data_IF_862593968424
#
_entry.id   IF_862593968424
#
_cell.length_a   1.000
_cell.length_b   1.000
_cell.length_c   1.000
_cell.angle_alpha   90.00
_cell.angle_beta   90.00
_cell.angle_gamma   90.00
#
_symmetry.space_group_name_H-M   'P 1'
#
loop_
_entity.id
_entity.type
_entity.pdbx_description
1 polymer ?
#
# COMPACT_ATOMS: atom_id res chain seq x y z
N UNK A 1 14.20 -12.97 30.07
CA UNK A 1 13.76 -14.12 28.93
C UNK A 1 13.73 -13.33 27.52
N UNK A 2 15.08 -14.10 26.88
CA UNK A 2 15.40 -13.30 25.51
C UNK A 2 14.62 -13.41 24.27
N UNK A 3 14.06 -13.02 24.16
CA UNK A 3 13.07 -12.58 22.86
C UNK A 3 14.03 -13.90 21.80
N UNK A 4 12.54 -14.88 20.93
CA UNK A 4 13.13 -15.65 20.45
C UNK A 4 13.84 -15.02 19.46
N UNK A 5 15.21 -15.16 18.37
CA UNK A 5 15.27 -14.48 17.37
C UNK A 5 13.95 -13.67 16.05
N UNK A 6 13.39 -12.86 15.90
CA UNK A 6 12.19 -12.48 15.16
C UNK A 6 13.28 -13.42 13.82
N UNK A 7 12.01 -14.68 13.28
CA UNK A 7 12.15 -15.30 12.09
C UNK A 7 12.18 -14.01 11.07
N UNK A 8 13.55 -14.09 10.17
CA UNK A 8 13.76 -13.04 8.85
C UNK A 8 12.27 -13.81 8.27
N UNK A 9 11.25 -12.46 8.16
CA UNK A 9 9.69 -12.70 7.57
C UNK A 9 10.06 -13.80 6.33
N UNK A 10 9.20 -14.81 6.46
CA UNK A 10 9.17 -15.75 5.42
C UNK A 10 8.39 -14.96 4.38
N UNK A 11 9.51 -14.35 3.57
CA UNK A 11 9.03 -13.56 2.21
C UNK A 11 8.68 -14.13 1.72
N UNK A 12 7.89 -13.54 0.57
CA UNK A 12 7.31 -14.21 -0.58
C UNK A 12 8.87 -14.94 -1.34
N UNK A 13 9.21 -15.88 -0.35
CA UNK A 13 9.59 -16.97 -0.47
C UNK A 13 8.40 -18.48 -0.70
N UNK A 14 7.39 -17.97 -0.20
CA UNK A 14 6.21 -18.85 -1.14
C UNK A 14 5.65 -18.28 -1.88
N UNK A 15 5.86 -17.59 -2.50
CA UNK A 15 5.34 -17.09 -4.12
C UNK A 15 6.52 -17.52 -4.69
N UNK A 16 7.68 -17.55 -4.37
CA UNK A 16 9.21 -17.77 -5.22
C UNK A 16 9.11 -19.80 -5.38
N UNK A 17 8.67 -20.40 -3.58
CA UNK A 17 8.63 -21.89 -4.02
C UNK A 17 6.96 -22.25 -4.70
N UNK A 18 6.02 -21.53 -5.37
CA UNK A 18 4.74 -22.27 -5.79
C UNK A 18 5.40 -23.49 -6.89
N UNK A 19 6.44 -23.16 -7.70
CA UNK A 19 7.32 -24.07 -8.86
C UNK A 19 7.70 -24.95 -8.32
N UNK A 20 8.56 -24.98 -6.94
CA UNK A 20 9.22 -25.93 -6.24
C UNK A 20 8.17 -26.88 -5.69
N UNK A 21 9.13 -28.27 -4.92
CA UNK A 21 8.28 -29.35 -3.78
C UNK A 21 9.45 -29.48 -2.98
N UNK A 22 9.35 -29.16 -1.91
CA UNK A 22 10.21 -29.50 -1.09
C UNK A 22 9.37 -31.21 0.17
N UNK A 23 10.53 -32.06 0.31
CA UNK A 23 10.63 -32.81 0.54
C UNK A 23 11.33 -33.11 1.92
N UNK A 24 11.11 -33.16 3.53
CA UNK A 24 11.46 -33.43 4.25
C UNK A 24 11.37 -34.25 4.68
N UNK A 25 12.60 -35.62 4.74
CA UNK A 25 12.48 -36.79 5.00
C UNK A 25 12.67 -37.29 6.68
N UNK A 26 12.15 -38.55 7.35
CA UNK A 26 12.55 -38.93 8.56
C UNK A 26 13.51 -38.50 9.53
N UNK A 27 15.17 -38.45 8.42
CA UNK A 27 16.16 -37.69 8.82
C UNK A 27 16.24 -36.26 9.15
N UNK A 28 15.70 -35.62 8.81
CA UNK A 28 15.50 -34.68 8.80
C UNK A 28 15.98 -33.56 7.11
N UNK A 29 16.58 -34.41 5.85
CA UNK A 29 17.09 -34.13 5.08
C UNK A 29 16.34 -33.30 4.05
N UNK A 30 16.27 -32.10 3.83
CA UNK A 30 15.95 -31.21 2.69
C UNK A 30 16.22 -31.57 1.12
N UNK A 31 14.90 -32.16 0.79
CA UNK A 31 14.82 -32.24 -0.79
C UNK A 31 14.33 -31.62 -1.39
N UNK A 32 14.99 -30.84 -2.62
CA UNK A 32 14.20 -29.45 -3.53
C UNK A 32 13.97 -30.05 -4.92
N UNK A 33 12.91 -30.17 -5.42
CA UNK A 33 12.77 -30.81 -6.75
C UNK A 33 11.99 -29.20 -7.47
N UNK A 34 12.13 -28.72 -8.64
CA UNK A 34 11.73 -28.02 -9.58
C UNK A 34 10.47 -28.28 -10.27
N UNK A 35 9.41 -28.17 -10.07
CA UNK A 35 8.45 -29.19 -10.85
C UNK A 35 7.93 -28.71 -12.40
N UNK A 36 8.14 -27.24 -12.41
CA UNK A 36 7.98 -26.79 -13.34
C UNK A 36 9.06 -25.93 -14.04
N UNK A 37 9.03 -26.12 -15.53
CA UNK A 37 10.37 -25.63 -16.11
C UNK A 37 10.23 -23.98 -16.47
N UNK A 38 9.32 -23.70 -17.54
CA UNK A 38 8.99 -22.75 -17.71
C UNK A 38 8.41 -21.65 -16.74
N UNK A 39 9.24 -20.88 -15.87
CA UNK A 39 8.63 -20.12 -14.87
C UNK A 39 9.10 -18.38 -15.34
N UNK A 40 7.93 -17.05 -15.39
CA UNK A 40 8.48 -16.12 -15.59
C UNK A 40 8.23 -15.58 -14.18
N UNK A 41 9.48 -14.86 -14.25
CA UNK A 41 9.30 -14.05 -12.30
C UNK A 41 9.05 -13.05 -12.06
N UNK A 42 7.57 -12.81 -11.78
CA UNK A 42 6.37 -11.97 -11.73
C UNK A 42 6.42 -11.15 -10.18
N UNK A 43 7.89 -10.75 -9.06
CA UNK A 43 7.17 -10.40 -7.93
C UNK A 43 6.42 -9.68 -7.47
N UNK A 44 5.63 -9.69 -6.54
CA UNK A 44 4.64 -8.90 -5.81
C UNK A 44 5.20 -7.40 -5.79
N UNK A 45 4.16 -6.61 -6.86
CA UNK A 45 4.72 -4.82 -6.61
C UNK A 45 4.43 -4.44 -5.54
N UNK A 46 3.32 -4.98 -4.63
CA UNK A 46 2.82 -4.43 -3.30
C UNK A 46 3.97 -4.41 -2.29
N UNK A 47 4.52 -5.29 -2.08
CA UNK A 47 5.87 -5.74 -1.55
C UNK A 47 6.85 -4.14 -1.32
N UNK A 48 6.74 -4.13 -2.66
CA UNK A 48 7.62 -2.87 -3.00
C UNK A 48 6.92 -1.44 -2.30
N UNK A 49 5.82 -1.08 -2.30
CA UNK A 49 4.66 -0.17 -1.90
C UNK A 49 4.45 -0.19 -0.40
N UNK A 50 4.00 -1.62 0.24
CA UNK A 50 3.91 -1.61 1.49
C UNK A 50 4.18 -2.59 2.63
N UNK A 51 4.56 -3.88 1.87
CA UNK A 51 4.51 -5.25 2.59
C UNK A 51 5.97 -4.84 2.80
N UNK A 52 6.92 -5.07 2.90
CA UNK A 52 8.49 -5.24 2.83
C UNK A 52 8.77 -3.53 3.84
N UNK A 53 10.00 -3.94 4.30
CA UNK A 53 10.50 -3.13 5.55
C UNK A 53 11.69 -1.87 4.01
N UNK A 54 11.29 -0.96 4.94
CA UNK A 54 12.03 0.17 3.97
C UNK A 54 13.72 -0.33 4.22
N UNK A 55 14.36 -1.41 4.38
CA UNK A 55 15.73 -1.20 4.20
C UNK A 55 15.83 -2.45 4.25
N UNK A 56 15.03 -3.15 3.16
CA UNK A 56 15.04 -4.61 2.61
C UNK A 56 15.39 -4.29 0.99
N UNK A 57 16.17 -5.49 0.64
CA UNK A 57 16.65 -5.09 -0.84
C UNK A 57 15.78 -6.62 -1.21
N UNK A 58 15.23 -6.71 -2.07
CA UNK A 58 14.04 -7.73 -2.64
C UNK A 58 14.16 -7.68 -4.48
N UNK A 59 15.07 -9.17 -4.80
CA UNK A 59 15.61 -9.38 -6.00
C UNK A 59 16.32 -8.09 -6.73
N UNK A 60 17.52 -7.88 -6.18
CA UNK A 60 18.02 -6.88 -6.02
C UNK A 60 17.68 -5.57 -6.43
N UNK A 61 16.45 -4.98 -5.96
CA UNK A 61 15.60 -3.68 -5.64
C UNK A 61 15.62 -3.44 -4.20
N UNK A 62 16.52 -2.34 -3.75
CA UNK A 62 16.12 -1.18 -2.81
C UNK A 62 14.48 -0.91 -2.70
N UNK A 63 13.85 -1.13 -1.44
CA UNK A 63 12.59 -0.84 -1.29
C UNK A 63 12.67 0.55 -0.82
N UNK A 64 13.69 1.05 -0.50
CA UNK A 64 13.46 2.76 0.03
C UNK A 64 13.90 3.22 -1.19
N UNK A 65 14.72 2.69 -2.32
CA UNK A 65 14.75 3.63 -3.64
C UNK A 65 13.51 3.66 -4.65
N UNK A 66 12.71 2.58 -4.29
CA UNK A 66 11.59 2.16 -4.96
C UNK A 66 10.52 3.33 -4.26
N UNK A 67 10.62 3.20 -3.29
CA UNK A 67 9.58 4.39 -2.83
C UNK A 67 10.19 6.02 -2.93
N UNK A 68 11.36 5.78 -3.10
CA UNK A 68 11.40 7.58 -3.58
C UNK A 68 11.40 8.35 -4.83
N UNK A 69 11.29 6.72 -6.02
CA UNK A 69 10.88 6.55 -6.95
C UNK A 69 9.61 7.19 -7.13
N UNK A 70 8.92 6.53 -6.21
CA UNK A 70 7.22 6.29 -6.61
C UNK A 70 6.91 7.76 -5.98
N UNK A 71 7.68 8.63 -4.89
CA UNK A 71 7.52 10.01 -4.76
C UNK A 71 7.84 10.84 -5.61
N UNK A 72 9.26 10.92 -6.32
CA UNK A 72 9.40 11.36 -7.65
C UNK A 72 8.00 11.64 -8.71
N UNK A 73 7.86 10.30 -9.65
CA UNK A 73 7.13 10.33 -10.17
C UNK A 73 5.63 10.70 -10.09
N UNK A 74 4.85 10.79 -8.60
CA UNK A 74 4.17 11.53 -8.35
C UNK A 74 4.10 13.02 -8.09
N UNK A 75 5.25 13.37 -7.61
CA UNK A 75 5.65 14.51 -7.84
C UNK A 75 5.61 15.68 -9.22
N UNK A 76 6.36 14.78 -9.95
CA UNK A 76 5.61 14.88 -11.64
C UNK A 76 4.89 15.15 -12.36
N UNK A 77 3.69 14.39 -11.79
CA UNK A 77 2.59 14.38 -12.22
C UNK A 77 1.58 14.97 -11.47
N UNK A 78 2.01 15.33 -10.20
CA UNK A 78 1.09 16.79 -9.91
C UNK A 78 1.39 18.14 -10.28
N UNK A 79 2.44 18.13 -10.63
CA UNK A 79 3.38 19.23 -11.47
C UNK A 79 2.75 19.55 -12.43
N UNK A 80 2.41 18.56 -13.36
CA UNK A 80 1.84 18.50 -14.58
C UNK A 80 0.32 18.48 -15.00
N UNK A 81 -0.23 17.94 -14.00
CA UNK A 81 -1.31 17.51 -14.23
C UNK A 81 -2.50 18.48 -13.51
N UNK A 82 -2.11 18.82 -11.96
CA UNK A 82 -2.50 18.85 -10.81
C UNK A 82 -2.10 20.82 -10.67
N UNK A 83 -2.17 21.72 -12.07
CA UNK A 83 -1.54 23.16 -11.80
C UNK A 83 -2.74 23.83 -10.62
N UNK A 84 -3.58 23.19 -10.75
CA UNK A 84 -4.68 24.90 -9.63
C UNK A 84 -4.61 24.07 -8.24
N UNK A 85 -4.03 22.84 -7.81
CA UNK A 85 -3.96 22.79 -6.31
C UNK A 85 -2.63 23.86 -5.86
N UNK A 86 -2.59 24.12 -4.68
CA UNK A 86 -2.08 25.50 -4.26
C UNK A 86 -1.56 24.51 -2.92
N UNK A 87 -0.21 24.12 -2.67
CA UNK A 87 0.19 23.41 -1.41
C UNK A 87 1.03 24.29 -0.53
N UNK A 88 0.32 24.04 0.72
CA UNK A 88 1.63 25.08 1.83
C UNK A 88 2.55 24.04 2.17
N UNK A 89 2.11 22.27 2.29
CA UNK A 89 2.87 21.34 3.13
C UNK A 89 2.54 19.91 2.88
N UNK A 90 3.53 19.53 2.66
CA UNK A 90 3.27 17.85 2.52
C UNK A 90 3.25 17.26 3.63
N UNK A 91 2.23 16.55 3.78
CA UNK A 91 2.31 15.78 5.64
C UNK A 91 2.33 14.17 5.33
N UNK A 92 3.12 13.01 5.58
CA UNK A 92 2.69 11.52 5.57
C UNK A 92 2.26 10.95 6.02
N UNK A 93 0.96 10.24 5.83
CA UNK A 93 0.50 9.65 6.37
C UNK A 93 1.58 8.59 6.97
N UNK A 94 1.86 8.16 8.31
CA UNK A 94 2.94 7.37 8.91
C UNK A 94 2.13 5.28 9.02
N UNK A 95 3.31 5.05 8.99
CA UNK A 95 5.28 4.90 8.46
C UNK A 95 5.73 5.15 7.44
N UNK A 96 4.91 4.03 6.37
CA UNK A 96 5.33 3.43 4.97
C UNK A 96 5.55 4.77 3.74
N UNK A 97 4.61 5.80 4.27
CA UNK A 97 4.24 6.84 3.14
C UNK A 97 5.73 7.67 3.33
N UNK A 98 6.17 8.04 4.24
CA UNK A 98 7.41 9.07 4.84
C UNK A 98 8.18 9.57 3.88
N UNK A 99 8.78 8.33 3.41
CA UNK A 99 10.15 8.45 2.08
C UNK A 99 9.43 9.06 0.43
N UNK A 100 8.31 8.46 -0.30
CA UNK A 100 7.31 8.83 -1.00
C UNK A 100 7.18 10.57 -0.56
N UNK A 101 6.25 10.44 0.51
CA UNK A 101 5.86 12.20 0.73
C UNK A 101 7.06 13.03 0.71
N UNK A 102 8.06 12.41 1.50
CA UNK A 102 9.28 13.49 1.47
C UNK A 102 9.78 13.89 0.08
N UNK A 103 9.74 12.94 -1.13
CA UNK A 103 10.40 13.42 -2.35
C UNK A 103 9.33 14.60 -3.06
N UNK A 104 8.00 13.85 -2.89
CA UNK A 104 6.81 14.56 -3.18
C UNK A 104 6.99 15.96 -2.76
N UNK A 105 7.54 16.43 -1.35
CA UNK A 105 7.97 17.72 -1.05
C UNK A 105 8.55 18.60 -1.68
N UNK A 106 9.66 17.78 -1.97
CA UNK A 106 11.14 18.32 -2.56
C UNK A 106 10.71 18.43 -4.35
N UNK A 107 10.12 17.74 -5.22
CA UNK A 107 9.40 17.96 -6.46
C UNK A 107 8.95 19.33 -6.21
N UNK A 108 7.94 19.07 -5.42
CA UNK A 108 6.84 20.84 -5.41
C UNK A 108 7.55 21.69 -4.71
N UNK A 109 8.89 21.33 -4.38
CA UNK A 109 9.57 22.65 -3.99
C UNK A 109 8.55 23.24 -2.48
N UNK A 110 7.99 22.57 -1.80
CA UNK A 110 7.31 22.51 -0.37
C UNK A 110 7.99 22.43 0.51
N UNK A 111 7.53 22.69 1.76
CA UNK A 111 7.53 22.24 3.21
C UNK A 111 7.23 20.93 3.16
N UNK A 112 7.75 20.04 3.78
CA UNK A 112 7.60 18.49 4.37
C UNK A 112 7.75 19.16 5.87
N UNK A 113 6.75 18.19 6.34
CA UNK A 113 6.21 18.00 8.23
C UNK A 113 5.84 16.96 8.26
N UNK A 114 6.25 16.47 9.60
CA UNK A 114 5.62 14.79 10.35
C UNK A 114 4.27 16.09 10.98
N UNK A 115 2.98 15.96 10.31
CA UNK A 115 1.75 16.20 10.60
C UNK A 115 1.32 15.35 12.45
N UNK A 116 1.10 14.15 12.16
CA UNK A 116 1.22 13.11 13.03
C UNK A 116 1.91 12.36 13.92
N UNK A 117 1.74 11.98 14.95
CA UNK A 117 2.26 11.50 16.02
C UNK A 117 1.49 9.67 16.29
N UNK A 118 2.42 8.56 16.02
CA UNK A 118 2.12 7.54 15.62
C UNK A 118 2.75 7.44 17.21
N UNK A 119 0.83 6.87 18.20
CA UNK A 119 1.24 6.06 19.51
C UNK A 119 1.92 4.70 19.51
N UNK A 120 2.90 4.66 19.97
CA UNK A 120 3.83 3.16 19.65
C UNK A 120 3.39 2.22 20.68
N UNK A 121 2.71 2.57 21.45
CA UNK A 121 1.72 1.57 22.32
C UNK A 121 0.83 1.19 21.79
N UNK A 122 0.09 1.23 20.52
CA UNK A 122 -1.00 0.73 20.46
C UNK A 122 -0.87 -0.26 19.14
N UNK A 123 -0.87 -1.40 19.61
CA UNK A 123 -0.31 -2.58 18.45
C UNK A 123 -1.27 -2.31 17.22
N UNK A 124 -0.90 -3.37 15.88
CA UNK A 124 -1.89 -3.21 14.78
C UNK A 124 -2.81 -3.97 14.96
N UNK A 125 -3.68 -2.90 14.51
CA UNK A 125 -5.76 -2.98 14.62
C UNK A 125 -5.96 -4.46 13.83
N UNK A 126 -5.59 -4.35 12.64
CA UNK A 126 -5.62 -5.79 11.70
C UNK A 126 -6.28 -7.11 12.06
N UNK A 127 -5.73 -7.18 13.26
CA UNK A 127 -5.96 -8.60 13.73
C UNK A 127 -7.55 -8.94 15.33
N UNK A 128 -7.81 -7.27 15.43
CA UNK A 128 -9.27 -7.22 16.15
C UNK A 128 -10.22 -7.40 15.31
N UNK A 129 -10.95 -8.36 15.91
CA UNK A 129 -12.38 -9.21 15.25
C UNK A 129 -13.27 -7.79 15.90
N UNK A 130 -14.74 -7.20 14.71
CA UNK A 130 -15.31 -6.21 15.13
C UNK A 130 -14.86 -4.92 14.56
N UNK A 131 -16.21 -4.45 13.58
CA UNK A 131 -15.98 -3.09 12.95
C UNK A 131 -16.19 -2.10 13.87
N UNK A 132 -16.85 -1.92 15.06
CA UNK A 132 -16.93 -0.98 16.06
C UNK A 132 -15.49 -0.38 17.27
N UNK A 133 -14.95 -1.90 16.86
CA UNK A 133 -13.14 -1.84 17.77
C UNK A 133 -12.29 -1.14 16.71
N UNK A 134 -12.61 -1.32 15.48
CA UNK A 134 -11.95 -0.50 14.57
C UNK A 134 -11.83 0.77 14.55
N UNK A 135 -13.01 1.29 14.23
CA UNK A 135 -13.66 2.91 14.31
C UNK A 135 -13.44 3.46 15.34
N UNK A 136 -12.96 3.20 16.76
CA UNK A 136 -12.12 4.12 17.60
C UNK A 136 -10.45 3.94 17.37
N UNK A 137 -9.87 2.90 16.85
CA UNK A 137 -8.42 2.54 17.12
C UNK A 137 -7.91 3.81 15.90
N UNK A 138 -8.43 4.29 14.96
CA UNK A 138 -7.46 5.24 14.03
C UNK A 138 -7.23 6.81 14.97
N UNK A 139 -7.91 7.59 15.48
CA UNK A 139 -7.82 8.50 16.35
C UNK A 139 -7.30 8.02 17.61
N UNK A 140 -7.05 6.91 18.03
CA UNK A 140 -5.98 6.31 19.15
C UNK A 140 -5.12 6.28 18.68
N UNK A 141 -4.42 5.76 16.99
CA UNK A 141 -3.18 5.37 16.95
C UNK A 141 -2.50 7.03 16.34
N UNK A 142 -3.21 7.83 15.99
CA UNK A 142 -2.41 8.91 15.22
C UNK A 142 -2.69 10.29 16.07
N UNK A 143 -2.24 10.78 16.99
CA UNK A 143 -2.22 12.26 17.12
C UNK A 143 -1.65 13.70 16.11
N UNK A 144 -2.65 14.17 15.95
CA UNK A 144 -2.75 15.23 15.00
C UNK A 144 -1.46 16.31 15.55
N UNK A 145 -0.63 17.09 15.40
CA UNK A 145 -0.03 18.42 15.62
C UNK A 145 -0.66 19.22 14.92
N UNK A 146 -1.75 20.29 15.94
CA UNK A 146 -2.35 21.01 15.06
C UNK A 146 -1.66 22.39 13.96
N UNK A 147 -0.25 22.88 14.67
CA UNK A 147 0.28 23.65 14.12
C UNK A 147 0.75 23.36 12.60
N UNK A 148 0.74 22.23 12.38
CA UNK A 148 1.43 21.83 10.91
C UNK A 148 -0.02 21.37 10.32
N UNK A 149 -0.99 21.61 10.44
CA UNK A 149 -2.42 22.12 9.75
C UNK A 149 -3.23 23.34 9.75
N UNK A 150 -3.23 24.10 10.62
CA UNK A 150 -3.85 25.10 11.13
C UNK A 150 -3.38 26.20 9.97
N UNK A 151 -4.86 26.92 9.02
CA UNK A 151 -4.55 27.39 7.89
C UNK A 151 -4.10 27.55 6.91
N UNK A 152 -3.13 26.21 6.67
CA UNK A 152 -2.75 25.47 6.06
C UNK A 152 -3.92 25.01 4.47
N UNK A 153 -3.05 24.84 3.43
CA UNK A 153 -3.40 24.06 2.07
C UNK A 153 -2.79 22.65 2.30
N UNK A 154 -3.29 21.44 3.29
CA UNK A 154 -1.96 20.30 3.06
C UNK A 154 -2.35 19.14 2.23
N UNK A 155 -1.53 18.73 1.75
CA UNK A 155 -1.16 17.56 0.79
C UNK A 155 -1.11 16.69 1.73
N UNK A 156 -2.04 15.30 2.40
CA UNK A 156 -1.38 14.01 2.83
C UNK A 156 -0.79 12.96 1.80
N UNK A 157 -0.14 12.41 1.82
CA UNK A 157 0.63 11.43 1.23
C UNK A 157 0.63 10.07 2.08
N UNK A 158 0.03 9.52 1.27
CA UNK A 158 -0.46 7.70 1.84
C UNK A 158 0.11 6.58 0.91
N UNK A 159 0.52 5.85 1.33
CA UNK A 159 1.49 4.58 0.46
C UNK A 159 -0.14 4.11 -0.40
N UNK A 160 -0.93 3.93 0.21
CA UNK A 160 -2.13 3.18 -0.22
C UNK A 160 -3.73 3.72 -0.33
N UNK A 161 -4.62 3.64 -0.70
CA UNK A 161 -6.28 3.60 -0.22
C UNK A 161 -6.84 2.28 -0.17
N UNK A 162 -6.78 1.14 0.20
CA UNK A 162 -7.49 0.24 0.74
C UNK A 162 -9.23 0.19 0.54
N UNK A 163 -9.44 0.63 1.73
CA UNK A 163 -10.85 0.54 2.57
C UNK A 163 -11.42 2.33 2.04
N UNK A 164 -10.78 3.11 2.27
CA UNK A 164 -11.27 4.73 2.21
C UNK A 164 -11.28 5.24 3.93
N UNK A 165 -11.53 3.94 4.73
CA UNK A 165 -12.23 4.29 6.31
C UNK A 165 -11.11 4.85 6.88
N UNK A 166 -9.78 5.14 6.78
CA UNK A 166 -8.52 5.30 7.20
C UNK A 166 -8.20 6.91 6.87
N UNK A 167 -8.03 7.15 4.99
CA UNK A 167 -8.05 8.14 4.80
C UNK A 167 -9.34 9.50 4.85
N UNK A 168 -10.59 8.83 5.44
CA UNK A 168 -11.64 9.47 5.42
C UNK A 168 -11.57 10.31 6.67
N UNK A 169 -11.17 9.09 7.75
CA UNK A 169 -10.87 9.82 9.17
C UNK A 169 -9.79 10.77 9.59
N UNK A 170 -8.35 10.30 8.97
CA UNK A 170 -7.33 11.54 8.43
C UNK A 170 -7.61 12.53 7.96
N UNK A 171 -8.49 12.90 7.26
CA UNK A 171 -9.01 13.80 6.20
C UNK A 171 -10.04 14.23 7.53
N UNK A 172 -11.14 14.29 7.66
CA UNK A 172 -11.76 14.68 9.01
C UNK A 172 -10.86 15.42 10.05
N UNK A 173 -9.77 14.23 10.50
CA UNK A 173 -9.06 14.98 11.84
C UNK A 173 -8.23 16.48 11.40
N UNK A 174 -8.02 16.24 10.26
CA UNK A 174 -6.72 17.39 9.88
C UNK A 174 -7.65 18.41 9.34
N UNK A 175 -8.76 18.70 9.34
CA UNK A 175 -9.92 19.89 8.78
C UNK A 175 -10.45 20.43 10.66
N UNK A 176 -10.48 19.26 11.41
CA UNK A 176 -11.12 19.62 12.74
C UNK A 176 -9.80 20.53 13.14
N UNK A 177 -8.45 20.02 12.91
CA UNK A 177 -7.22 20.75 13.17
C UNK A 177 -7.00 21.94 12.29
N UNK A 178 -8.01 22.54 11.69
CA UNK A 178 -7.97 24.42 11.04
C UNK A 178 -7.03 24.20 9.48
N UNK A 179 -6.90 23.21 9.13
CA UNK A 179 -6.54 22.77 7.31
C UNK A 179 -7.87 23.62 6.60
N UNK A 180 -7.25 24.77 5.48
CA UNK A 180 -8.06 25.24 4.89
C UNK A 180 -8.86 24.40 4.04
N UNK A 181 -7.39 23.42 3.15
CA UNK A 181 -7.89 22.84 2.24
C UNK A 181 -7.20 21.57 2.86
N UNK A 182 -7.63 20.39 2.17
CA UNK A 182 -6.70 18.77 2.48
C UNK A 182 -6.96 17.82 0.98
N UNK A 183 -5.67 17.81 -0.07
CA UNK A 183 -5.47 17.15 -0.75
C UNK A 183 -5.00 15.80 0.04
N UNK A 184 -5.16 15.04 -1.20
CA UNK A 184 -4.59 13.06 -0.98
C UNK A 184 -4.02 12.99 -1.85
N UNK A 185 -2.84 12.44 -2.13
CA UNK A 185 -2.09 11.70 -2.86
C UNK A 185 -1.99 10.03 -2.57
N UNK A 186 -2.13 9.26 -3.35
CA UNK A 186 -1.27 8.09 -2.80
C UNK A 186 -0.53 7.41 -4.05
N UNK A 187 0.38 6.77 -3.28
CA UNK A 187 2.06 6.45 -4.12
C UNK A 187 1.71 5.24 -4.91
N UNK A 188 0.61 4.56 -4.53
CA UNK A 188 0.27 3.39 -5.29
C UNK A 188 -1.59 4.27 -6.46
N UNK A 189 -1.38 2.90 -7.72
CA UNK A 189 -2.91 2.96 -8.22
C UNK A 189 -4.03 2.47 -7.05
N UNK A 190 -5.34 3.05 -8.00
CA UNK A 190 -6.22 2.47 -6.96
C UNK A 190 -6.56 0.86 -7.31
N UNK A 191 -6.55 0.79 -5.58
CA UNK A 191 -6.62 -1.07 -5.72
C UNK A 191 -7.96 -1.47 -5.71
N UNK A 192 -7.92 -2.51 -6.56
CA UNK A 192 -9.60 -2.57 -7.63
C UNK A 192 -10.12 -4.10 -7.06
N UNK A 193 -9.43 -4.91 -7.37
CA UNK A 193 -9.33 -6.22 -7.29
C UNK A 193 -8.62 -6.87 -6.14
N UNK A 194 -8.80 -7.65 -5.05
CA UNK A 194 -8.91 -8.95 -4.08
C UNK A 194 -7.26 -9.78 -4.61
N UNK A 195 -6.36 -9.31 -3.43
CA UNK A 195 -4.98 -9.91 -3.74
C UNK A 195 -5.39 -11.64 -3.20
N UNK A 196 -4.89 -12.91 -4.15
CA UNK A 196 -5.12 -13.96 -3.87
C UNK A 196 -3.62 -14.86 -3.66
N UNK A 197 -2.68 -14.17 -3.85
CA UNK A 197 -1.20 -15.02 -3.74
C UNK A 197 -0.33 -14.53 -2.48
N UNK A 198 -1.29 -14.20 -1.28
CA UNK A 198 -1.04 -14.71 0.14
C UNK A 198 -1.29 -12.90 0.70
N UNK A 199 -1.46 -11.85 0.56
CA UNK A 199 -1.30 -10.73 0.98
C UNK A 199 -2.74 -10.69 1.46
N UNK A 200 -3.23 -10.06 2.50
CA UNK A 200 -4.33 -10.06 3.12
C UNK A 200 -5.22 -9.31 2.55
N UNK A 201 -5.75 -8.97 1.65
CA UNK A 201 -6.75 -8.22 0.75
C UNK A 201 -8.42 -8.33 1.28
N UNK A 202 -8.96 -7.29 1.71
CA UNK A 202 -10.54 -7.23 2.12
C UNK A 202 -11.40 -7.89 0.75
N UNK A 203 -12.05 -8.40 0.59
CA UNK A 203 -13.18 -9.04 0.03
C UNK A 203 -13.37 -7.54 -0.93
N UNK A 204 -13.51 -7.70 -2.62
CA UNK A 204 -13.14 -6.73 -3.62
C UNK A 204 -14.48 -5.88 -3.09
N UNK A 205 -15.97 -5.93 -2.74
CA UNK A 205 -17.27 -5.30 -2.21
C UNK A 205 -16.05 -4.27 -1.05
N UNK A 206 -15.17 -4.39 -0.42
CA UNK A 206 -14.90 -3.12 1.13
C UNK A 206 -13.38 -2.51 -0.07
N UNK A 207 -13.36 -3.08 -0.73
CA UNK A 207 -11.77 -1.99 -1.78
C UNK A 207 -13.11 -0.44 -2.11
N UNK A 208 -12.65 0.58 -1.79
CA UNK A 208 -12.74 1.84 -2.09
C UNK A 208 -12.88 2.15 -3.62
N UNK A 209 -12.15 1.70 -4.07
CA UNK A 209 -11.60 1.65 -5.74
C UNK A 209 -12.53 0.69 -6.95
N UNK A 210 -12.84 -0.28 -5.86
CA UNK A 210 -14.07 -1.09 -6.99
C UNK A 210 -15.51 -0.24 -7.32
N UNK A 211 -15.28 -0.46 -8.72
CA UNK A 211 -16.84 0.14 -9.49
C UNK A 211 -16.89 1.08 -8.62
N UNK A 212 -15.91 2.09 -8.71
CA UNK A 212 -16.00 4.03 -8.46
C UNK A 212 -14.50 4.18 -9.17
N UNK A 213 -15.47 5.52 -9.70
CA UNK A 213 -14.42 6.48 -10.14
C UNK A 213 -13.76 7.07 -8.94
N UNK A 214 -12.34 8.05 -9.59
CA UNK A 214 -11.29 8.55 -8.69
C UNK A 214 -12.53 9.54 -8.21
N UNK A 215 -13.22 10.28 -8.73
CA UNK A 215 -14.24 11.62 -8.35
C UNK A 215 -15.01 11.08 -7.02
N UNK A 216 -15.75 10.06 -7.18
CA UNK A 216 -16.35 9.41 -5.97
C UNK A 216 -15.74 8.83 -4.73
N UNK A 217 -14.33 8.01 -5.48
CA UNK A 217 -13.58 8.29 -4.13
C UNK A 217 -13.32 9.16 -3.28
N UNK A 218 -13.13 10.92 -4.16
CA UNK A 218 -12.65 11.77 -3.41
C UNK A 218 -13.61 12.27 -2.91
N UNK A 219 -15.25 12.30 -3.24
CA UNK A 219 -15.95 12.82 -2.61
C UNK A 219 -16.71 11.78 -1.45
N UNK A 220 -15.99 10.37 -1.45
CA UNK A 220 -16.30 9.24 0.02
C UNK A 220 -15.41 9.47 1.08
N UNK A 221 -14.23 9.84 0.42
CA UNK A 221 -13.14 10.05 1.69
C UNK A 221 -13.49 11.48 1.84
N UNK A 222 -13.66 12.70 1.39
CA UNK A 222 -14.17 14.37 1.75
C UNK A 222 -12.63 15.11 1.40
N UNK A 223 -11.84 14.55 0.39
CA UNK A 223 -10.45 15.02 0.23
C UNK A 223 -10.70 16.50 -0.90
N UNK A 224 -10.69 17.26 -1.03
CA UNK A 224 -10.86 18.78 -2.06
C UNK A 224 -10.03 18.08 -3.24
N UNK A 225 -9.05 17.45 -3.57
CA UNK A 225 -8.50 16.51 -4.46
C UNK A 225 -7.68 15.31 -4.03
N UNK A 226 -8.08 14.37 -5.47
CA UNK A 226 -7.49 13.59 -5.33
C UNK A 226 -6.66 12.50 -6.16
N UNK A 227 -5.26 12.03 -6.08
CA UNK A 227 -4.56 12.19 -6.85
C UNK A 227 -3.95 10.85 -6.32
N UNK A 228 -3.91 9.81 -7.57
CA UNK A 228 -3.16 8.42 -7.32
C UNK A 228 -2.27 8.48 -8.63
N UNK A 229 -0.81 7.66 -8.01
CA UNK A 229 -0.14 7.28 -8.92
C UNK A 229 -0.67 6.31 -10.12
N UNK A 230 0.17 6.34 -11.15
CA UNK A 230 -0.21 5.67 -12.54
C UNK A 230 0.60 4.52 -12.15
N UNK A 231 -0.24 3.35 -12.81
CA UNK A 231 0.39 2.21 -13.10
C UNK A 231 2.14 1.88 -13.47
N UNK A 232 1.85 2.44 -14.52
CA UNK A 232 3.19 2.33 -15.34
C UNK A 232 4.51 2.93 -14.33
N UNK A 233 4.34 3.93 -13.72
CA UNK A 233 5.03 4.99 -13.17
C UNK A 233 5.06 3.85 -11.93
N UNK A 234 4.45 3.29 -11.23
CA UNK A 234 4.63 2.09 -10.51
C UNK A 234 5.30 0.99 -10.48
N UNK A 235 5.44 0.49 -11.62
CA UNK A 235 6.25 -0.60 -12.28
C UNK A 235 7.50 0.03 -12.34
N UNK A 236 7.90 1.18 -13.22
CA UNK A 236 9.22 1.83 -13.60
C UNK A 236 9.65 2.27 -12.13
N UNK A 237 9.10 2.87 -10.95
CA UNK A 237 10.06 2.85 -9.75
C UNK A 237 10.30 1.81 -9.07
N UNK A 238 9.82 0.66 -9.34
CA UNK A 238 10.37 -0.60 -9.02
C UNK A 238 11.93 -1.03 -9.88
N UNK A 239 10.88 -1.12 -11.33
CA UNK A 239 12.35 -2.08 -13.02
C UNK A 239 12.87 -0.67 -12.92
N UNK A 240 13.35 0.16 -12.63
CA UNK A 240 14.51 0.65 -12.52
C UNK A 240 15.83 0.62 -11.78
N UNK A 241 15.48 -0.31 -10.81
CA UNK A 241 16.36 -0.95 -9.56
C UNK A 241 16.99 -2.53 -10.10
N UNK A 242 16.40 -2.85 -10.74
CA UNK A 242 16.34 -4.07 -11.78
C UNK A 242 15.61 -4.58 -13.31
N UNK A 243 16.64 -3.92 -14.36
CA UNK A 243 15.85 -4.09 -15.85
C UNK A 243 15.66 -5.49 -16.34
N UNK A 244 16.34 -6.30 -15.16
CA UNK A 244 15.70 -7.64 -15.85
C UNK A 244 14.49 -8.10 -14.84
N UNK A 245 14.10 -7.48 -14.27
CA UNK A 245 12.53 -7.68 -14.04
C UNK A 245 11.64 -7.03 -14.58
N UNK A 246 10.85 -7.31 -15.83
CA UNK A 246 9.63 -6.39 -16.64
C UNK A 246 8.32 -6.74 -16.73
N UNK A 247 8.17 -7.73 -15.45
CA UNK A 247 6.20 -8.03 -14.93
C UNK A 247 6.57 -8.39 -13.72
N UNK A 248 5.26 -7.53 -13.34
CA UNK A 248 4.90 -7.64 -11.75
C UNK A 248 4.01 -8.32 -11.36
N UNK A 249 3.59 -8.87 -10.63
CA UNK A 249 2.08 -9.36 -9.78
C UNK A 249 1.35 -8.14 -9.56
N UNK A 250 0.59 -7.51 -10.43
CA UNK A 250 -0.10 -6.46 -10.14
C UNK A 250 -1.44 -6.69 -10.01
N UNK A 251 -2.16 -7.82 -9.61
CA UNK A 251 -3.61 -8.09 -10.07
C UNK A 251 -4.69 -7.23 -9.25
N UNK A 252 -3.86 -6.63 -7.87
CA UNK A 252 -5.09 -5.94 -7.28
C UNK A 252 -5.24 -4.68 -7.82
N UNK A 253 -4.50 -3.48 -8.88
CA UNK A 253 -4.92 -2.43 -9.37
C UNK A 253 -5.14 -3.18 -11.35
N UNK A 254 -5.27 -4.36 -11.65
CA UNK A 254 -5.44 -4.56 -12.78
C UNK A 254 -6.11 -5.75 -13.04
N UNK A 255 -6.42 -6.38 -12.03
CA UNK A 255 -7.66 -8.11 -11.91
C UNK A 255 -6.86 -9.01 -13.40
N UNK A 256 -6.16 -8.62 -14.01
CA UNK A 256 -5.21 -9.61 -14.39
C UNK A 256 -3.94 -10.36 -13.62
N UNK A 257 -4.76 -11.64 -13.12
CA UNK A 257 -3.36 -12.86 -12.61
C UNK A 257 -2.79 -13.33 -13.37
N UNK A 258 -1.78 -13.77 -12.86
CA UNK A 258 -0.39 -14.37 -13.60
C UNK A 258 -0.56 -16.12 -13.81
N UNK A 259 -1.49 -16.61 -12.96
CA UNK A 259 -1.68 -17.77 -12.47
C UNK A 259 -3.22 -17.74 -13.51
N UNK A 260 -3.44 -18.76 -14.25
CA UNK A 260 -4.64 -19.00 -15.02
C UNK A 260 -5.70 -19.75 -14.34
N UNK A 261 -5.58 -20.51 -13.53
CA UNK A 261 -6.08 -20.68 -12.47
C UNK A 261 -6.91 -19.68 -11.48
N UNK A 262 -6.92 -18.90 -11.60
CA UNK A 262 -7.45 -17.28 -10.79
C UNK A 262 -8.68 -17.08 -11.74
N UNK A 263 -9.65 -18.05 -11.78
CA UNK A 263 -10.76 -17.73 -12.76
C UNK A 263 -11.95 -16.87 -11.99
N UNK A 264 -13.01 -16.35 -12.92
CA UNK A 264 -13.52 -15.70 -12.18
C UNK A 264 -14.72 -16.65 -11.08
N UNK A 265 -14.56 -17.81 -11.31
CA UNK A 265 -15.49 -18.91 -10.53
C UNK A 265 -14.53 -18.87 -9.67
N UNK A 266 -13.28 -19.20 -9.26
CA UNK A 266 -12.24 -19.29 -8.16
C UNK A 266 -12.54 -17.76 -7.45
N UNK A 267 -12.67 -16.83 -7.94
CA UNK A 267 -12.51 -15.64 -7.09
C UNK A 267 -14.07 -15.25 -6.43
N UNK A 268 -14.96 -15.95 -6.82
CA UNK A 268 -16.73 -16.12 -6.13
C UNK A 268 -16.72 -16.85 -5.39
N UNK A 269 -16.04 -17.92 -5.52
CA UNK A 269 -15.68 -19.25 -4.29
C UNK A 269 -15.26 -18.74 -3.05
N UNK A 270 -13.86 -18.23 -3.51
CA UNK A 270 -13.19 -17.33 -2.18
C UNK A 270 -13.86 -16.47 -1.71
N UNK A 271 -14.75 -15.16 -2.41
CA UNK A 271 -15.32 -14.30 -1.46
C UNK A 271 -16.74 -14.98 -0.40
N UNK A 272 -17.26 -15.80 -1.39
CA UNK A 272 -17.97 -16.78 -0.35
C UNK A 272 -17.82 -17.29 0.76
N UNK A 273 -16.40 -17.85 1.00
CA UNK A 273 -15.65 -18.99 1.92
C UNK A 273 -15.26 -17.75 3.17
N UNK A 274 -15.20 -16.52 2.28
CA UNK A 274 -14.61 -15.47 3.48
C UNK A 274 -16.07 -14.69 4.57
N UNK A 275 -16.72 -14.81 3.53
CA UNK A 275 -18.26 -14.33 3.97
C UNK A 275 -18.73 -15.36 5.35
N UNK A 276 -18.28 -16.93 4.84
CA UNK A 276 -18.45 -18.29 6.57
C UNK A 276 -17.67 -17.97 6.75
N UNK A 277 -16.82 -17.60 7.25
CA UNK A 277 -15.97 -17.43 8.07
C UNK A 277 -15.79 -15.96 8.74
N UNK A 278 -16.70 -15.09 8.64
CA UNK A 278 -16.81 -13.57 9.16
C UNK A 278 -18.47 -13.96 10.08
N UNK A 279 -19.04 -14.99 10.17
CA UNK A 279 -20.41 -15.39 10.56
C UNK A 279 -19.72 -15.85 12.38
#
# INVERSE_FOLDING_TARGET
IRRPPRSTPLYSSAASDVYKRQIIDSAGALDKKRLVRNVVHQPCIFEYVYFSRPDSTLDEISVHKSRLRMGDFLGDKILNEYKNIDVDVVIPVPDTSRTSAMQVAYKLGVKYREGFMKNRYIGRTFIMQGQNTRKKSVAQKLNPIEIEFKNKNVLLVDDSIVRGHTSKKIIQMVRKHGAKKVYFASASPPIRYQNVFGIDMPATKELVAHNRTIRQIKNYIGADELIYQDLESLRLSASIGNPKITEYEDSVFTGNYCDSYVTKDYLNNLEKRRKDVSR
#
